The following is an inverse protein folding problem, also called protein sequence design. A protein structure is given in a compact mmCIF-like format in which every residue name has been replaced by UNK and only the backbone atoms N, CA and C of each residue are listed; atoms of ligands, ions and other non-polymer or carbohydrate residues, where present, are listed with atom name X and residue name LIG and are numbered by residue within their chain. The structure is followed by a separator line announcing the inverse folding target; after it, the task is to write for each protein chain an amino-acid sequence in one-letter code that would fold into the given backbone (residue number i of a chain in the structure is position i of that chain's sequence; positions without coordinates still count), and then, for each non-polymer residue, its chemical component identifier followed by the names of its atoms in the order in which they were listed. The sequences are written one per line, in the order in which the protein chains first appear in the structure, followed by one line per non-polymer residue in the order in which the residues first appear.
data_IF_413102156046
#
_entry.id   IF_413102156046
#
_cell.length_a   1.000
_cell.length_b   1.000
_cell.length_c   1.000
_cell.angle_alpha   90.00
_cell.angle_beta   90.00
_cell.angle_gamma   90.00
#
_symmetry.space_group_name_H-M   'P 1'
#
loop_
_entity.id
_entity.type
_entity.pdbx_description
1 polymer ?
#
# COMPACT_ATOMS: atom_id res chain seq x y z
N UNK A 1 3.07 13.78 30.86
CA UNK A 1 3.53 12.88 29.87
C UNK A 1 1.67 12.75 29.26
N UNK A 2 2.18 12.88 27.82
CA UNK A 2 0.88 13.10 27.20
C UNK A 2 1.30 11.66 25.68
N UNK A 3 0.23 11.06 25.66
CA UNK A 3 0.05 9.93 24.12
C UNK A 3 -0.91 10.29 23.03
N UNK A 4 0.19 10.36 21.87
CA UNK A 4 -0.36 10.67 21.10
C UNK A 4 -0.36 9.49 20.10
N UNK A 5 -1.52 9.30 19.13
CA UNK A 5 -1.65 8.29 17.75
C UNK A 5 -1.34 9.19 16.91
N UNK A 6 -0.36 8.57 15.72
CA UNK A 6 -0.65 9.63 14.37
C UNK A 6 -0.66 8.67 13.60
N UNK A 7 -1.26 9.29 12.63
CA UNK A 7 -1.74 8.42 11.50
C UNK A 7 -2.06 9.25 10.61
N UNK A 8 -2.01 9.05 9.42
CA UNK A 8 -1.92 9.55 7.85
C UNK A 8 -2.42 8.63 6.30
N UNK A 9 -2.83 9.57 5.49
CA UNK A 9 -2.73 8.96 4.21
C UNK A 9 -4.03 7.35 4.22
N UNK A 10 -5.23 7.99 4.58
CA UNK A 10 -6.41 6.66 5.17
C UNK A 10 -7.00 6.36 3.39
N UNK A 11 -6.68 7.34 2.57
CA UNK A 11 -7.36 7.17 1.30
C UNK A 11 -8.57 6.56 1.40
N UNK A 12 -10.17 6.99 2.22
CA UNK A 12 -11.13 6.32 2.36
C UNK A 12 -11.69 7.08 0.24
N UNK A 13 -12.33 5.82 -0.26
CA UNK A 13 -12.97 5.66 -1.11
C UNK A 13 -12.13 5.53 -2.24
N UNK A 14 -10.84 4.94 -1.90
CA UNK A 14 -10.19 4.50 -3.12
C UNK A 14 -10.56 3.95 -3.71
N UNK A 15 -10.38 3.38 -4.93
CA UNK A 15 -10.92 2.30 -6.08
C UNK A 15 -9.44 1.40 -6.60
N UNK A 16 -9.65 0.35 -6.38
CA UNK A 16 -8.84 -0.63 -6.97
C UNK A 16 -9.42 -1.34 -8.35
N UNK A 17 -9.15 -0.21 -8.94
CA UNK A 17 -9.56 -0.52 -10.26
C UNK A 17 -8.41 -1.55 -11.40
N UNK A 18 -7.60 -1.96 -11.06
CA UNK A 18 -6.42 -2.81 -11.14
C UNK A 18 -6.74 -4.47 -10.89
N UNK A 19 -7.57 -4.68 -10.30
CA UNK A 19 -8.08 -5.75 -8.78
C UNK A 19 -9.53 -6.14 -9.36
N UNK A 20 -9.96 -7.46 -9.93
CA UNK A 20 -11.15 -8.29 -9.16
C UNK A 20 -11.89 -7.13 -8.95
N UNK A 21 -13.16 -7.18 -9.36
CA UNK A 21 -14.53 -6.70 -8.93
C UNK A 21 -14.14 -6.64 -6.68
N UNK A 22 -14.51 -8.57 -6.63
CA UNK A 22 -14.46 -9.27 -5.35
C UNK A 22 -13.52 -8.93 -4.62
N UNK A 23 -11.93 -8.58 -5.23
CA UNK A 23 -10.87 -8.27 -4.43
C UNK A 23 -11.09 -6.85 -4.21
N UNK A 24 -11.69 -6.27 -5.17
CA UNK A 24 -11.52 -4.75 -5.04
C UNK A 24 -12.03 -4.29 -4.02
N UNK A 25 -13.62 -4.84 -3.81
CA UNK A 25 -14.36 -4.72 -2.95
C UNK A 25 -14.19 -4.44 -1.48
N UNK A 26 -13.10 -5.75 -0.94
CA UNK A 26 -12.23 -6.61 -0.05
C UNK A 26 -11.57 -5.21 0.67
N UNK A 27 -10.60 -4.53 -0.53
CA UNK A 27 -9.51 -3.77 -0.27
C UNK A 27 -9.91 -2.64 -0.25
N UNK A 28 -11.10 -1.69 -0.42
CA UNK A 28 -11.54 -0.76 -0.24
C UNK A 28 -12.55 -0.68 0.97
N UNK A 29 -13.01 -2.27 1.38
CA UNK A 29 -13.59 -2.32 2.61
C UNK A 29 -11.82 -2.29 4.09
N UNK A 30 -11.04 -2.37 3.88
CA UNK A 30 -10.14 -2.82 4.49
C UNK A 30 -9.86 -1.55 5.32
N UNK A 31 -9.92 -0.23 4.48
CA UNK A 31 -9.39 1.19 4.24
C UNK A 31 -10.44 1.39 6.03
N UNK A 32 -12.04 1.14 5.89
CA UNK A 32 -12.57 1.76 6.76
C UNK A 32 -12.26 0.68 8.14
N UNK A 33 -12.09 -0.51 7.88
CA UNK A 33 -11.81 -1.38 8.89
C UNK A 33 -10.51 -1.28 9.56
N UNK A 34 -9.98 -0.41 9.11
CA UNK A 34 -8.66 0.11 9.70
C UNK A 34 -8.86 1.04 10.59
N UNK A 35 -9.73 2.83 10.16
CA UNK A 35 -9.89 2.95 11.28
C UNK A 35 -10.64 2.58 12.60
N UNK A 36 -11.25 1.54 12.46
CA UNK A 36 -11.93 1.15 13.70
C UNK A 36 -10.96 0.62 14.57
N UNK A 37 -9.57 -0.29 13.59
CA UNK A 37 -8.71 -0.79 14.77
C UNK A 37 -7.44 0.26 15.37
N UNK A 38 -7.38 1.49 14.82
CA UNK A 38 -6.99 2.73 14.96
C UNK A 38 -7.45 3.35 16.00
N UNK A 39 -8.87 3.56 16.22
CA UNK A 39 -9.86 3.79 17.14
C UNK A 39 -9.21 2.95 18.57
N UNK A 40 -9.07 1.18 18.18
CA UNK A 40 -9.17 0.33 19.70
C UNK A 40 -7.66 0.52 19.95
N UNK A 41 -6.86 0.29 19.21
CA UNK A 41 -5.46 0.74 19.31
C UNK A 41 -5.01 1.66 20.05
N UNK A 42 -5.39 2.68 20.04
CA UNK A 42 -6.08 4.40 20.79
C UNK A 42 -6.41 4.09 22.08
N UNK A 43 -7.38 3.62 22.21
CA UNK A 43 -7.48 2.54 23.77
C UNK A 43 -6.94 1.75 24.49
N UNK A 44 -6.55 0.98 23.69
CA UNK A 44 -5.54 -0.60 24.03
C UNK A 44 -4.01 0.22 24.81
N UNK A 45 -3.97 1.62 23.84
CA UNK A 45 -2.57 2.20 24.21
C UNK A 45 -2.56 3.56 25.12
N UNK A 46 -4.16 3.82 25.44
CA UNK A 46 -3.70 5.31 26.60
C UNK A 46 -3.80 5.88 25.73
N UNK A 47 -3.64 6.16 24.76
CA UNK A 47 -3.62 7.30 23.66
C UNK A 47 -4.65 8.70 23.80
N UNK A 48 -4.18 10.02 24.41
CA UNK A 48 -4.63 10.69 25.17
C UNK A 48 -5.66 11.77 23.63
N UNK A 49 -5.00 11.67 22.59
CA UNK A 49 -5.22 12.59 21.02
C UNK A 49 -4.49 11.50 20.09
N UNK A 50 -5.16 11.63 19.00
CA UNK A 50 -5.41 10.95 17.53
C UNK A 50 -5.18 12.20 16.58
N UNK A 51 -4.37 12.43 16.21
CA UNK A 51 -3.45 12.89 14.88
C UNK A 51 -3.17 12.23 13.50
N UNK A 52 -4.49 12.74 12.57
CA UNK A 52 -4.36 12.66 11.22
C UNK A 52 -3.87 13.72 10.41
N UNK A 53 -2.34 13.06 9.64
CA UNK A 53 -1.82 13.69 9.10
C UNK A 53 -2.09 14.16 7.58
N UNK A 54 -3.24 14.39 7.07
CA UNK A 54 -3.85 14.51 6.09
C UNK A 54 -4.65 13.78 4.91
N UNK A 55 -5.05 13.57 3.83
CA UNK A 55 -5.54 12.37 2.83
C UNK A 55 -6.23 11.46 3.45
N UNK A 56 -7.22 12.02 4.32
CA UNK A 56 -8.28 11.34 4.97
C UNK A 56 -9.24 10.64 3.95
N UNK A 57 -9.53 11.24 2.66
CA UNK A 57 -10.16 10.62 1.56
C UNK A 57 -9.55 10.93 0.27
N UNK A 58 -9.38 9.82 -0.13
CA UNK A 58 -8.83 9.53 -1.93
C UNK A 58 -9.46 10.58 -2.84
N UNK A 59 -10.63 11.25 -2.51
CA UNK A 59 -10.62 11.83 -3.75
C UNK A 59 -11.83 13.10 -3.02
N UNK A 60 -12.31 14.46 -3.49
CA UNK A 60 -13.31 15.23 -3.45
C UNK A 60 -14.72 14.33 -3.29
N UNK A 61 -15.00 13.62 -3.91
CA UNK A 61 -15.85 13.34 -4.99
C UNK A 61 -16.48 11.65 -4.68
N UNK A 62 -15.86 11.67 -3.23
CA UNK A 62 -16.97 10.22 -2.40
C UNK A 62 -17.97 10.82 -2.08
N UNK A 63 -18.73 9.28 -2.06
CA UNK A 63 -20.45 9.40 -1.60
C UNK A 63 -20.39 10.14 -0.34
N UNK A 64 -21.90 10.92 -0.26
CA UNK A 64 -22.35 10.78 1.59
C UNK A 64 -22.15 9.42 2.32
N UNK A 65 -22.79 8.63 1.83
CA UNK A 65 -22.39 7.46 2.40
C UNK A 65 -20.83 6.71 2.80
N UNK A 66 -20.20 7.49 2.14
CA UNK A 66 -18.83 7.09 2.13
C UNK A 66 -18.56 7.86 3.93
N UNK A 67 -18.49 9.24 3.47
CA UNK A 67 -19.02 9.81 4.86
C UNK A 67 -19.10 9.68 6.08
N UNK A 68 -20.42 9.61 5.57
CA UNK A 68 -20.68 8.75 6.79
C UNK A 68 -20.17 7.72 7.62
N UNK A 69 -19.89 6.67 6.88
CA UNK A 69 -19.15 5.63 7.50
C UNK A 69 -18.12 5.73 8.19
N UNK A 70 -17.27 6.72 7.39
CA UNK A 70 -15.59 6.92 7.93
C UNK A 70 -15.87 7.45 9.26
N UNK A 71 -16.58 8.12 9.80
CA UNK A 71 -16.97 8.92 11.16
C UNK A 71 -17.72 8.26 12.16
N UNK A 72 -18.05 7.12 11.51
CA UNK A 72 -19.01 6.15 12.39
C UNK A 72 -17.69 5.27 12.93
N UNK A 73 -16.54 4.94 11.67
CA UNK A 73 -15.65 3.80 12.43
C UNK A 73 -14.86 4.74 13.26
N UNK A 74 -14.91 5.85 13.52
CA UNK A 74 -14.06 6.91 14.77
C UNK A 74 -14.65 6.29 15.86
N UNK A 75 -15.70 6.32 15.80
CA UNK A 75 -16.62 6.71 17.34
C UNK A 75 -16.15 5.76 18.43
N UNK A 76 -15.08 4.35 18.43
CA UNK A 76 -15.06 3.57 19.48
C UNK A 76 -14.08 4.48 20.33
N UNK A 77 -13.16 5.43 19.28
CA UNK A 77 -12.40 5.79 20.67
C UNK A 77 -13.37 7.56 20.67
N UNK A 78 -13.45 7.79 22.40
CA UNK A 78 -13.88 8.89 23.06
C UNK A 78 -13.12 10.56 22.94
N UNK A 79 -11.35 10.22 22.90
CA UNK A 79 -10.60 10.98 23.06
C UNK A 79 -10.77 11.94 21.91
N UNK A 80 -10.16 13.47 21.80
CA UNK A 80 -9.81 14.03 20.45
C UNK A 80 -9.60 13.18 19.55
N UNK A 81 -10.04 13.97 17.91
CA UNK A 81 -9.45 13.31 16.72
C UNK A 81 -9.08 14.66 16.19
N UNK A 82 -7.81 14.91 15.39
CA UNK A 82 -7.25 16.55 15.01
C UNK A 82 -7.02 16.04 13.91
N UNK A 83 -7.61 16.37 12.65
CA UNK A 83 -7.91 16.01 11.34
C UNK A 83 -7.11 17.42 10.85
N UNK A 84 -6.56 17.19 9.87
CA UNK A 84 -6.21 18.28 8.46
C UNK A 84 -6.65 17.75 7.11
N UNK A 85 -7.03 18.22 6.13
CA UNK A 85 -7.05 18.27 4.47
C UNK A 85 -5.50 17.95 3.83
N UNK A 86 -5.18 16.91 3.68
CA UNK A 86 -4.19 16.92 2.30
C UNK A 86 -4.04 17.40 1.12
N UNK A 87 -3.78 16.72 0.37
CA UNK A 87 -3.26 16.90 -1.22
C UNK A 87 -4.87 16.37 -1.57
N UNK A 88 -5.02 14.91 -1.64
CA UNK A 88 -6.58 14.55 -2.44
C UNK A 88 -7.83 15.17 -1.60
N UNK A 89 -8.04 15.33 -1.06
CA UNK A 89 -8.77 16.32 -0.21
C UNK A 89 -8.93 17.25 0.70
N UNK A 90 -7.96 18.10 -0.34
CA UNK A 90 -7.43 19.81 0.07
C UNK A 90 -9.30 20.80 0.55
N UNK A 91 -8.80 21.15 1.20
CA UNK A 91 -9.81 22.28 2.05
C UNK A 91 -10.47 23.43 1.35
N UNK A 92 -10.94 23.11 -0.44
CA UNK A 92 -11.57 23.71 -0.78
C UNK A 92 -12.44 24.46 -0.24
N UNK A 93 -13.14 25.64 -1.05
CA UNK A 93 -14.44 26.22 -1.03
C UNK A 93 -15.55 25.15 -0.60
N UNK A 94 -15.65 24.41 -1.20
CA UNK A 94 -16.72 23.43 -1.99
C UNK A 94 -15.50 22.31 -1.77
N UNK A 95 -15.65 21.16 -0.76
CA UNK A 95 -14.63 20.44 -0.53
C UNK A 95 -15.60 19.04 0.31
N UNK A 96 -15.00 17.95 0.55
CA UNK A 96 -15.49 16.80 0.91
C UNK A 96 -15.76 17.03 2.21
N UNK A 97 -15.10 18.01 3.03
CA UNK A 97 -14.93 18.52 4.34
C UNK A 97 -16.23 19.29 4.81
N UNK A 98 -16.51 20.72 3.65
CA UNK A 98 -17.53 21.18 3.70
C UNK A 98 -18.82 20.69 3.80
N UNK A 99 -18.59 19.28 3.08
CA UNK A 99 -19.97 18.84 2.68
C UNK A 99 -19.97 17.75 3.85
N UNK A 100 -19.10 17.30 4.57
CA UNK A 100 -19.29 16.54 5.74
C UNK A 100 -19.63 17.42 6.86
N UNK A 101 -19.41 18.56 7.36
CA UNK A 101 -20.03 19.61 8.11
C UNK A 101 -21.96 19.82 7.23
N UNK A 102 -21.94 19.93 6.41
CA UNK A 102 -22.90 20.14 5.90
C UNK A 102 -24.31 19.08 6.45
N UNK A 103 -23.44 17.75 6.06
CA UNK A 103 -24.43 16.43 6.36
C UNK A 103 -24.47 16.03 7.66
N UNK A 104 -23.82 16.73 8.83
CA UNK A 104 -23.78 17.00 10.08
C UNK A 104 -23.30 14.78 10.43
N UNK A 105 -22.09 14.62 9.58
CA UNK A 105 -21.55 13.22 9.69
C UNK A 105 -19.90 13.90 10.52
N UNK A 106 -19.75 14.98 11.53
CA UNK A 106 -18.76 14.66 11.92
C UNK A 106 -18.95 14.99 13.34
N UNK A 107 -18.20 13.66 14.19
CA UNK A 107 -18.73 13.53 15.35
C UNK A 107 -18.11 14.68 16.02
N UNK A 108 -18.56 14.81 17.60
CA UNK A 108 -18.40 15.88 18.51
C UNK A 108 -16.44 16.22 18.78
N UNK A 109 -16.12 14.89 18.64
CA UNK A 109 -14.61 14.85 19.28
C UNK A 109 -13.71 15.00 17.69
N UNK A 110 -14.16 15.08 17.02
CA UNK A 110 -13.52 15.59 15.41
C UNK A 110 -13.53 16.69 15.41
N UNK A 111 -11.93 17.28 15.12
CA UNK A 111 -11.64 18.63 15.21
C UNK A 111 -11.14 18.57 13.67
N UNK A 112 -11.74 19.03 12.68
CA UNK A 112 -11.09 19.07 11.42
C UNK A 112 -10.54 20.60 11.55
N UNK A 113 -9.33 21.11 11.20
CA UNK A 113 -8.50 22.41 11.04
C UNK A 113 -8.70 22.20 10.33
N UNK A 114 -9.36 23.72 9.27
CA UNK A 114 -9.28 24.04 7.79
C UNK A 114 -8.80 25.04 7.81
N UNK A 115 -7.82 25.88 8.68
CA UNK A 115 -6.89 26.91 9.06
C UNK A 115 -6.00 27.52 9.63
N UNK A 116 -5.05 27.71 9.64
CA UNK A 116 -3.40 27.15 10.08
C UNK A 116 -3.74 28.28 11.72
N UNK A 117 -4.23 28.13 12.39
CA UNK A 117 -5.07 28.14 13.38
C UNK A 117 -4.14 27.24 14.49
N UNK A 118 -3.93 27.84 16.24
CA UNK A 118 -3.78 26.68 16.74
C UNK A 118 -4.43 26.25 17.54
N UNK A 119 -4.95 25.17 17.44
CA UNK A 119 -5.68 24.26 18.19
C UNK A 119 -5.66 23.68 19.98
N UNK A 120 -5.75 24.31 21.04
CA UNK A 120 -5.55 24.37 22.37
C UNK A 120 -6.37 23.13 22.98
N UNK A 121 -5.61 22.13 23.90
CA UNK A 121 -6.35 21.11 24.73
C UNK A 121 -5.43 21.44 26.01
N UNK A 122 -5.53 22.43 26.68
CA UNK A 122 -5.69 22.65 28.31
C UNK A 122 -5.46 21.67 29.04
N UNK A 123 -6.55 20.74 29.22
CA UNK A 123 -6.43 19.81 29.64
C UNK A 123 -5.64 18.45 30.07
N UNK A 124 -4.87 18.88 28.16
CA UNK A 124 -3.94 17.78 27.75
C UNK A 124 -2.65 18.54 28.49
N UNK A 125 -2.61 19.72 28.44
CA UNK A 125 -1.04 20.24 28.21
C UNK A 125 -0.80 20.65 26.53
N UNK A 126 -1.31 20.74 25.73
CA UNK A 126 -1.17 20.53 24.74
C UNK A 126 -1.77 21.54 23.35
N UNK A 127 -0.83 22.19 22.55
CA UNK A 127 -1.00 23.05 21.53
C UNK A 127 -0.71 22.01 19.94
N UNK A 128 -2.04 22.30 18.93
CA UNK A 128 -2.18 21.26 17.78
C UNK A 128 -1.22 22.39 17.19
N UNK A 129 -0.69 22.57 15.97
CA UNK A 129 -0.21 23.55 15.11
C UNK A 129 -0.65 23.03 13.90
N UNK A 130 -1.40 22.99 13.06
CA UNK A 130 -2.09 22.40 11.79
C UNK A 130 -1.17 23.41 10.77
N UNK A 131 -1.32 22.83 9.68
CA UNK A 131 -0.77 23.48 8.13
C UNK A 131 -2.01 22.72 7.34
N UNK A 132 -3.21 22.98 7.47
CA UNK A 132 -4.10 22.43 6.52
C UNK A 132 -3.84 22.56 5.18
N UNK A 133 -3.76 21.66 4.03
CA UNK A 133 -3.74 21.79 2.21
C UNK A 133 -4.75 22.80 1.91
N UNK A 134 -5.33 23.62 1.75
CA UNK A 134 -6.14 24.32 0.99
C UNK A 134 -6.71 24.69 -0.88
N UNK A 135 -5.67 23.65 -0.94
CA UNK A 135 -5.55 23.44 -2.83
C UNK A 135 -4.72 22.63 -2.88
N UNK A 136 -5.02 21.74 -3.66
CA UNK A 136 -3.67 20.35 -4.06
C UNK A 136 -2.49 20.64 -4.05
N UNK A 137 -1.88 21.42 -4.34
CA UNK A 137 -0.70 21.51 -4.74
C UNK A 137 0.00 23.11 -4.27
N UNK A 138 0.94 23.18 -3.88
CA UNK A 138 1.07 24.44 -3.63
C UNK A 138 2.92 24.66 -3.26
N UNK A 139 3.40 26.04 -3.77
CA UNK A 139 5.02 25.90 -3.62
C UNK A 139 5.42 26.47 -2.66
N UNK A 140 5.09 27.25 -1.53
CA UNK A 140 4.84 27.59 -0.24
C UNK A 140 4.84 26.75 0.54
N UNK A 141 5.99 27.03 1.87
CA UNK A 141 5.83 25.76 2.96
C UNK A 141 4.47 26.37 4.03
N UNK A 142 3.56 25.29 3.84
CA UNK A 142 2.72 25.99 4.75
C UNK A 142 2.91 26.30 6.42
N UNK A 143 4.10 25.32 6.35
CA UNK A 143 4.59 25.03 8.43
C UNK A 143 5.32 26.17 8.94
N UNK A 144 5.32 27.15 7.82
CA UNK A 144 6.40 28.76 8.30
C UNK A 144 5.63 29.45 9.51
N UNK A 145 4.69 29.44 9.67
CA UNK A 145 3.94 29.97 10.91
C UNK A 145 4.14 29.51 11.98
N UNK A 146 4.55 27.95 12.34
CA UNK A 146 4.36 27.45 13.76
C UNK A 146 5.95 28.20 14.12
N UNK A 147 6.57 28.81 13.51
CA UNK A 147 7.71 29.75 14.38
C UNK A 147 7.15 31.03 15.29
N UNK A 148 6.36 31.35 14.52
CA UNK A 148 5.31 32.88 15.08
C UNK A 148 4.31 32.25 15.71
N UNK A 149 3.67 30.92 15.97
CA UNK A 149 2.80 31.02 16.73
C UNK A 149 2.56 31.56 18.39
N UNK A 150 2.19 32.22 18.75
CA UNK A 150 2.09 32.75 20.46
C UNK A 150 0.87 31.63 21.08
N UNK A 151 1.84 31.03 21.84
CA UNK A 151 1.29 30.28 22.79
C UNK A 151 1.16 30.29 24.24
N UNK A 152 0.17 29.79 25.16
CA UNK A 152 0.60 29.57 26.68
C UNK A 152 2.05 28.96 26.61
N UNK A 153 2.29 29.58 28.05
CA UNK A 153 3.83 28.85 28.27
C UNK A 153 3.49 27.56 28.83
N UNK A 154 4.73 26.51 28.70
CA UNK A 154 4.51 24.74 29.16
C UNK A 154 3.36 23.80 28.70
N UNK A 155 2.95 24.47 27.31
CA UNK A 155 2.23 23.18 26.57
C UNK A 155 3.17 22.52 25.78
N UNK A 156 3.23 21.32 25.87
CA UNK A 156 3.41 20.75 24.20
C UNK A 156 3.35 21.35 23.34
N UNK A 157 4.04 21.44 22.29
CA UNK A 157 4.14 22.04 20.74
C UNK A 157 4.18 20.82 19.56
N UNK A 158 3.33 20.78 19.16
CA UNK A 158 3.24 19.37 17.92
C UNK A 158 2.97 20.10 16.70
N UNK A 159 3.08 20.11 16.14
CA UNK A 159 2.99 20.17 14.17
C UNK A 159 2.14 19.73 13.30
N UNK A 160 1.28 19.53 12.88
CA UNK A 160 0.32 18.38 11.59
C UNK A 160 0.50 19.01 10.52
N UNK A 161 0.86 18.51 9.84
CA UNK A 161 0.85 18.75 8.38
C UNK A 161 0.85 17.67 6.99
N UNK A 162 0.81 17.88 5.99
CA UNK A 162 0.68 17.10 4.58
C UNK A 162 1.51 17.88 3.69
N UNK A 163 2.89 16.93 3.17
CA UNK A 163 3.89 17.02 2.13
C UNK A 163 5.15 16.47 2.08
N UNK A 164 6.11 17.04 1.44
CA UNK A 164 7.35 16.38 1.18
C UNK A 164 8.27 17.20 1.93
N UNK A 165 9.26 16.77 3.22
CA UNK A 165 10.06 17.30 3.74
C UNK A 165 10.92 17.35 2.35
N UNK A 166 11.77 18.57 2.15
CA UNK A 166 13.07 18.76 1.03
C UNK A 166 14.12 17.94 1.26
N UNK A 167 14.79 17.28 0.49
CA UNK A 167 15.80 16.50 0.58
C UNK A 167 16.04 14.97 1.15
N UNK A 168 15.02 14.63 1.88
CA UNK A 168 14.61 13.51 2.27
C UNK A 168 14.17 12.46 1.36
N UNK A 169 13.34 12.49 0.71
CA UNK A 169 12.23 11.44 -0.43
C UNK A 169 13.17 11.90 -1.43
N UNK A 170 13.49 10.94 -2.36
CA UNK A 170 14.03 10.64 -3.56
C UNK A 170 13.21 11.63 -4.59
N UNK A 171 14.65 12.04 -5.59
CA UNK A 171 14.36 13.51 -6.20
C UNK A 171 13.45 13.10 -7.60
N UNK A 172 12.77 11.83 -7.58
CA UNK A 172 11.77 11.47 -8.65
C UNK A 172 10.14 11.24 -7.83
N UNK A 173 10.22 12.03 -7.00
CA UNK A 173 8.36 12.48 -5.84
C UNK A 173 8.55 13.74 -5.96
N UNK A 174 7.87 13.86 -7.20
CA UNK A 174 7.15 15.44 -7.27
C UNK A 174 6.71 16.06 -5.84
N UNK A 175 8.31 17.12 -5.35
CA UNK A 175 8.08 17.73 -4.32
C UNK A 175 6.81 18.87 -4.16
N UNK A 176 5.77 18.48 -4.69
CA UNK A 176 4.83 19.50 -4.36
C UNK A 176 4.26 19.59 -2.70
N UNK A 177 4.25 20.75 -2.06
CA UNK A 177 3.42 21.00 -0.80
C UNK A 177 5.34 20.72 0.10
N UNK A 178 6.36 21.80 -0.11
CA UNK A 178 7.40 21.70 0.22
C UNK A 178 7.48 21.60 1.95
N UNK A 179 7.92 20.95 2.62
CA UNK A 179 8.39 21.59 4.31
C UNK A 179 9.68 21.52 4.34
N UNK A 180 10.24 22.57 5.10
CA UNK A 180 11.39 22.61 5.61
C UNK A 180 12.31 21.76 6.80
N UNK A 181 13.11 21.06 6.11
CA UNK A 181 13.70 20.01 7.04
C UNK A 181 13.82 19.86 8.25
N UNK A 182 14.33 21.16 8.67
CA UNK A 182 14.78 22.22 9.93
C UNK A 182 13.35 22.86 11.02
N UNK A 183 12.02 21.82 10.24
CA UNK A 183 10.95 22.82 10.78
C UNK A 183 10.75 22.51 11.92
N UNK A 184 11.10 21.32 12.73
CA UNK A 184 10.99 20.76 14.11
C UNK A 184 11.46 21.48 15.08
N UNK A 185 12.79 21.97 14.70
CA UNK A 185 13.57 22.57 15.61
C UNK A 185 13.42 24.04 15.53
N UNK A 186 13.11 24.38 14.23
CA UNK A 186 13.09 26.45 14.04
C UNK A 186 11.85 26.62 14.66
N UNK A 187 10.48 25.87 14.74
CA UNK A 187 9.76 25.82 15.50
C UNK A 187 9.54 25.84 16.80
N UNK A 188 10.26 25.12 17.36
CA UNK A 188 10.25 24.62 18.46
C UNK A 188 9.52 23.39 18.62
N UNK A 189 9.37 22.37 18.05
CA UNK A 189 8.04 21.80 17.98
C UNK A 189 9.02 20.60 19.30
N UNK A 190 7.74 19.88 20.24
CA UNK A 190 7.90 18.78 20.58
C UNK A 190 8.09 17.57 19.60
N UNK A 191 7.19 17.75 18.30
CA UNK A 191 7.17 16.59 17.45
C UNK A 191 5.97 17.11 16.34
N UNK A 192 6.68 16.91 15.29
CA UNK A 192 5.83 17.32 14.16
C UNK A 192 5.68 15.93 12.97
N UNK A 193 4.23 16.05 13.13
CA UNK A 193 3.29 14.12 12.53
C UNK A 193 3.31 14.87 11.20
N UNK A 194 3.73 14.12 10.46
CA UNK A 194 3.81 14.33 8.96
C UNK A 194 3.27 13.10 8.12
N UNK A 195 1.88 13.82 7.02
CA UNK A 195 1.37 12.43 5.99
C UNK A 195 2.24 12.92 4.90
N UNK A 196 1.66 12.21 3.66
CA UNK A 196 2.07 12.54 1.73
C UNK A 196 2.65 11.06 1.47
N UNK A 197 3.85 11.02 2.57
CA UNK A 197 4.45 9.67 2.38
C UNK A 197 3.61 8.74 2.88
N UNK A 198 3.23 7.29 2.21
CA UNK A 198 2.00 6.01 2.25
C UNK A 198 3.14 5.47 3.08
N UNK A 199 4.52 5.62 3.21
CA UNK A 199 5.73 4.64 4.18
C UNK A 199 5.96 5.21 5.58
N UNK A 200 6.63 4.48 6.67
CA UNK A 200 6.67 4.71 7.45
C UNK A 200 7.85 5.42 7.57
N UNK A 201 8.17 6.41 7.93
CA UNK A 201 9.40 7.02 7.89
C UNK A 201 9.93 7.97 8.90
N UNK A 202 10.95 7.67 9.70
CA UNK A 202 11.82 8.88 10.88
C UNK A 202 13.15 10.10 9.85
N UNK A 203 12.08 11.29 10.19
CA UNK A 203 12.86 12.14 9.08
C UNK A 203 14.41 12.62 10.09
N UNK A 204 13.90 13.19 11.04
CA UNK A 204 14.77 13.59 12.35
C UNK A 204 14.54 12.48 13.83
N UNK A 205 14.74 13.08 14.86
CA UNK A 205 14.48 12.50 16.22
C UNK A 205 13.22 13.44 16.59
N UNK A 206 12.46 14.04 15.71
CA UNK A 206 10.93 14.60 16.40
C UNK A 206 10.30 15.02 15.33
N UNK A 207 10.14 14.46 13.73
CA UNK A 207 9.43 14.58 11.96
C UNK A 207 9.38 13.38 12.48
N UNK A 208 8.19 13.05 11.79
CA UNK A 208 7.86 11.35 11.38
C UNK A 208 7.07 11.12 10.18
N UNK A 209 7.10 10.51 9.34
CA UNK A 209 5.85 10.04 8.37
C UNK A 209 5.25 9.01 9.45
N UNK A 210 4.26 8.76 9.09
CA UNK A 210 3.22 7.30 10.06
C UNK A 210 3.26 6.65 8.75
N UNK A 211 2.95 7.29 7.66
CA UNK A 211 2.55 5.74 6.57
C UNK A 211 0.85 5.97 6.59
N UNK A 212 0.44 5.00 5.80
CA UNK A 212 -1.25 4.86 5.37
C UNK A 212 -0.81 3.44 6.34
N UNK A 213 -2.26 3.74 7.35
CA UNK A 213 -2.58 2.33 8.47
C UNK A 213 -2.73 1.30 7.93
N UNK A 214 -2.98 1.16 6.26
CA UNK A 214 -3.49 -0.05 5.71
C UNK A 214 -3.04 0.23 4.12
N UNK A 215 -1.99 -0.73 3.98
CA UNK A 215 -0.98 -0.83 3.06
C UNK A 215 -2.36 -0.55 1.46
N UNK A 216 -1.48 -0.39 0.16
CA UNK A 216 -2.47 -0.18 -0.75
C UNK A 216 -2.16 -0.27 -1.85
N UNK A 217 -0.77 -0.49 -2.35
CA UNK A 217 0.54 -0.73 -3.43
C UNK A 217 1.38 -1.74 -2.87
N UNK A 218 2.18 -2.14 -3.65
CA UNK A 218 3.06 -2.77 -3.87
C UNK A 218 4.50 -1.97 -3.85
N UNK A 219 4.79 -1.67 -2.79
CA UNK A 219 5.97 -0.61 -1.94
C UNK A 219 6.53 -1.20 -0.85
N UNK A 220 7.75 -1.72 -0.71
CA UNK A 220 8.64 -2.14 0.36
C UNK A 220 8.85 -0.63 1.15
N UNK A 221 7.89 -0.17 1.43
CA UNK A 221 7.62 1.32 2.38
C UNK A 221 7.67 1.35 3.79
N UNK A 222 7.80 0.09 4.14
CA UNK A 222 6.93 0.12 5.79
C UNK A 222 5.44 0.51 6.05
N UNK A 223 4.60 0.81 4.94
CA UNK A 223 2.79 1.09 4.98
C UNK A 223 2.24 0.33 6.13
N UNK A 224 1.19 0.48 5.85
CA UNK A 224 0.31 -0.41 6.89
C UNK A 224 0.84 -0.54 8.63
N UNK A 225 0.71 0.55 9.06
CA UNK A 225 1.08 1.22 10.83
C UNK A 225 0.71 1.92 10.76
N UNK A 226 0.61 2.63 11.95
CA UNK A 226 0.35 3.78 12.89
C UNK A 226 1.46 3.99 14.10
N UNK A 227 2.25 5.22 14.39
CA UNK A 227 2.67 5.32 15.79
C UNK A 227 2.38 5.75 17.04
N UNK A 228 2.42 5.49 17.87
CA UNK A 228 2.28 5.62 19.58
C UNK A 228 3.35 6.69 19.34
N UNK A 229 3.40 7.89 20.55
CA UNK A 229 4.21 9.30 20.36
C UNK A 229 3.99 9.26 21.78
N UNK A 230 4.70 9.69 22.51
CA UNK A 230 4.94 10.04 23.77
C UNK A 230 5.82 10.96 24.07
N UNK A 231 5.20 12.03 24.99
CA UNK A 231 5.97 12.85 25.39
C UNK A 231 5.95 13.13 26.81
N UNK A 232 7.06 13.44 27.39
CA UNK A 232 6.89 13.32 28.52
C UNK A 232 7.31 14.57 29.54
N UNK A 233 8.35 15.35 29.10
CA UNK A 233 8.08 16.71 29.02
C UNK A 233 8.25 17.95 28.07
N UNK A 234 7.72 19.11 27.95
CA UNK A 234 8.26 20.04 26.46
C UNK A 234 9.13 20.60 26.18
N UNK A 235 9.98 20.42 25.44
CA UNK A 235 10.94 20.13 24.88
C UNK A 235 12.05 19.04 25.36
N UNK A 236 11.37 18.40 25.72
CA UNK A 236 12.28 16.41 25.85
C UNK A 236 12.19 16.01 24.12
N UNK A 237 13.15 14.80 23.72
CA UNK A 237 12.80 13.74 23.02
C UNK A 237 11.35 13.26 22.91
N UNK A 238 10.93 12.89 21.77
CA UNK A 238 9.51 11.79 21.53
C UNK A 238 9.90 10.72 21.89
N UNK A 239 9.19 9.90 22.23
CA UNK A 239 9.46 8.59 22.29
C UNK A 239 8.55 7.74 21.10
N UNK A 240 8.95 7.18 20.10
CA UNK A 240 7.90 6.64 19.34
C UNK A 240 8.14 5.31 18.83
N UNK A 241 6.50 5.08 19.11
CA UNK A 241 6.76 3.69 19.11
C UNK A 241 5.55 2.62 17.63
N UNK A 242 6.43 2.05 16.68
CA UNK A 242 5.16 1.97 15.49
C UNK A 242 4.26 0.51 15.89
N UNK A 243 3.60 0.39 15.52
CA UNK A 243 2.20 -0.75 15.39
C UNK A 243 1.19 -0.73 14.01
N UNK A 244 1.97 -2.05 13.89
CA UNK A 244 1.21 -2.89 12.84
C UNK A 244 -0.66 -2.72 12.57
N UNK A 245 -0.90 -2.15 11.81
CA UNK A 245 -2.63 -1.61 11.65
C UNK A 245 -3.49 -2.28 10.71
N UNK A 246 -1.99 -2.67 9.33
CA UNK A 246 -2.03 -3.41 8.16
C UNK A 246 -3.70 -4.53 8.47
N UNK A 247 -4.46 -5.12 7.74
CA UNK A 247 -5.23 -6.18 7.64
C UNK A 247 -4.14 -6.95 6.29
N UNK A 248 -3.86 -6.43 5.14
CA UNK A 248 -3.48 -7.03 4.00
C UNK A 248 -1.75 -6.79 4.22
N UNK A 249 -1.25 -7.92 3.37
CA UNK A 249 0.66 -7.95 3.44
C UNK A 249 1.08 -7.63 1.89
N UNK A 250 1.03 -6.71 1.16
CA UNK A 250 1.53 -6.17 -0.07
C UNK A 250 3.37 -6.93 -0.33
N UNK A 251 2.95 -7.61 -1.79
CA UNK A 251 4.12 -8.20 -1.74
C UNK A 251 4.27 -8.28 -3.46
N UNK A 252 5.40 -8.25 -3.57
CA UNK A 252 6.19 -7.86 -5.26
C UNK A 252 7.20 -9.19 -5.43
N UNK A 253 6.78 -10.41 -6.19
CA UNK A 253 7.69 -11.17 -5.76
C UNK A 253 7.99 -11.56 -7.36
N UNK A 254 9.43 -11.29 -8.11
CA UNK A 254 10.15 -11.55 -9.29
C UNK A 254 10.81 -12.93 -8.54
N UNK A 255 10.41 -13.82 -9.51
CA UNK A 255 11.41 -14.91 -9.44
C UNK A 255 12.05 -15.76 -11.23
N UNK A 256 13.03 -16.09 -11.13
CA UNK A 256 13.73 -16.24 -12.52
C UNK A 256 14.44 -17.84 -12.05
N UNK A 257 13.72 -18.52 -12.70
CA UNK A 257 13.33 -20.31 -12.77
C UNK A 257 14.75 -20.59 -13.19
N UNK A 258 15.96 -20.59 -13.05
CA UNK A 258 17.13 -21.65 -13.92
C UNK A 258 17.18 -22.92 -13.13
N UNK A 259 17.24 -23.55 -12.07
CA UNK A 259 16.98 -24.86 -12.26
C UNK A 259 15.94 -25.39 -10.80
N UNK A 260 15.70 -26.61 -11.05
CA UNK A 260 14.60 -27.43 -10.58
C UNK A 260 13.93 -27.21 -8.89
N UNK A 261 14.96 -26.63 -8.14
CA UNK A 261 15.17 -26.40 -7.22
C UNK A 261 14.17 -25.19 -6.95
N UNK A 262 14.34 -24.17 -7.60
CA UNK A 262 13.70 -22.67 -7.64
C UNK A 262 12.33 -22.42 -7.58
N UNK A 263 12.07 -23.90 -8.92
CA UNK A 263 10.20 -24.33 -8.73
C UNK A 263 9.91 -24.77 -7.22
N UNK A 264 10.93 -25.61 -6.89
CA UNK A 264 10.34 -26.41 -6.01
C UNK A 264 10.27 -25.18 -4.22
N UNK A 265 11.26 -24.14 -4.30
CA UNK A 265 11.08 -22.90 -3.40
C UNK A 265 10.11 -22.45 -4.10
N UNK A 266 9.43 -21.51 -5.08
CA UNK A 266 8.23 -21.17 -5.57
C UNK A 266 7.02 -21.82 -5.13
N UNK A 267 6.64 -23.50 -5.43
CA UNK A 267 6.00 -24.03 -4.85
C UNK A 267 5.33 -24.00 -3.50
N UNK A 268 6.71 -23.80 -2.92
CA UNK A 268 6.20 -23.94 -1.10
C UNK A 268 5.58 -22.53 -0.63
N UNK A 269 6.61 -21.60 -1.27
CA UNK A 269 5.78 -20.27 -0.90
C UNK A 269 4.46 -20.16 -1.56
N UNK A 270 4.15 -20.28 -2.73
CA UNK A 270 2.75 -20.05 -3.33
C UNK A 270 1.80 -21.11 -2.44
N UNK A 271 2.67 -21.95 -1.89
CA UNK A 271 1.60 -22.79 -0.43
C UNK A 271 1.16 -22.31 0.64
N UNK A 272 2.14 -21.52 1.30
CA UNK A 272 2.22 -20.60 2.01
C UNK A 272 1.66 -19.66 2.32
N UNK A 273 0.09 -19.18 1.48
CA UNK A 273 -0.09 -17.80 1.10
C UNK A 273 -1.37 -18.26 1.88
N UNK A 274 -2.00 -16.89 2.28
CA UNK A 274 -2.82 -16.72 3.45
C UNK A 274 -4.06 -15.68 3.11
N UNK A 275 -4.97 -15.66 3.41
CA UNK A 275 -5.96 -14.46 3.16
C UNK A 275 -6.06 -13.01 3.49
N UNK A 276 -4.61 -13.31 3.87
CA UNK A 276 -3.68 -11.52 4.21
C UNK A 276 -2.64 -11.30 3.20
N UNK A 277 -2.48 -12.11 1.89
CA UNK A 277 -1.52 -11.82 1.28
C UNK A 277 -2.13 -11.25 -0.12
N UNK A 278 -1.86 -9.77 -0.66
CA UNK A 278 -1.84 -9.35 -1.53
C UNK A 278 -0.73 -9.72 -2.53
N UNK A 279 -0.52 -10.00 -3.38
CA UNK A 279 0.49 -10.57 -4.05
C UNK A 279 0.73 -10.24 -5.75
N UNK A 280 1.84 -9.50 -6.26
CA UNK A 280 2.01 -9.45 -7.56
C UNK A 280 3.46 -10.27 -7.91
N UNK A 281 3.38 -11.64 -8.84
CA UNK A 281 4.08 -12.84 -9.40
C UNK A 281 4.96 -12.11 -10.10
N UNK A 282 5.91 -12.05 -10.59
CA UNK A 282 6.60 -12.06 -12.21
C UNK A 282 7.50 -12.91 -12.19
N UNK A 283 7.49 -14.09 -12.85
CA UNK A 283 8.02 -15.19 -13.41
C UNK A 283 8.96 -14.81 -14.65
N UNK A 284 10.16 -15.55 -14.74
CA UNK A 284 11.18 -15.60 -15.70
C UNK A 284 11.87 -17.03 -16.05
N UNK A 285 12.71 -17.05 -16.39
CA UNK A 285 13.87 -18.07 -16.93
C UNK A 285 13.37 -19.09 -17.51
N UNK A 286 12.95 -20.50 -16.84
CA UNK A 286 12.73 -21.81 -17.75
C UNK A 286 11.92 -22.71 -17.51
N UNK A 287 11.45 -23.23 -18.08
CA UNK A 287 10.42 -24.62 -17.26
C UNK A 287 10.11 -25.49 -18.41
N UNK A 288 10.25 -27.29 -18.00
CA UNK A 288 9.49 -27.83 -18.18
C UNK A 288 8.08 -28.22 -18.15
N UNK A 289 7.79 -29.30 -19.17
CA UNK A 289 6.25 -29.58 -19.32
C UNK A 289 5.98 -29.90 -17.74
N UNK A 290 6.40 -30.69 -17.18
CA UNK A 290 5.66 -31.17 -15.64
C UNK A 290 5.96 -30.16 -14.75
N UNK A 291 6.97 -29.25 -15.15
CA UNK A 291 7.12 -28.01 -13.94
C UNK A 291 6.27 -27.13 -14.27
N UNK A 292 5.67 -27.03 -15.64
CA UNK A 292 4.97 -25.56 -16.02
C UNK A 292 3.32 -26.18 -15.60
N UNK A 293 2.80 -27.16 -15.25
CA UNK A 293 1.85 -27.90 -15.21
C UNK A 293 1.61 -27.65 -13.43
N UNK A 294 2.82 -28.20 -12.89
CA UNK A 294 2.89 -28.57 -11.42
C UNK A 294 2.34 -26.70 -11.10
N UNK A 295 3.44 -25.61 -11.35
CA UNK A 295 2.81 -24.08 -11.52
C UNK A 295 1.90 -23.65 -11.50
N UNK A 296 1.29 -23.81 -12.63
CA UNK A 296 -0.19 -23.64 -12.80
C UNK A 296 -1.26 -24.00 -12.12
N UNK A 297 -0.98 -25.35 -11.55
CA UNK A 297 -2.06 -25.75 -10.20
C UNK A 297 -1.75 -24.83 -9.17
N UNK A 298 -0.47 -24.86 -8.85
CA UNK A 298 -0.06 -24.31 -7.43
C UNK A 298 -0.58 -22.70 -7.55
N UNK A 299 -0.54 -21.99 -8.94
CA UNK A 299 -1.21 -20.68 -8.64
C UNK A 299 -2.37 -21.06 -8.94
N UNK A 300 -3.51 -21.59 -9.07
CA UNK A 300 -4.47 -22.04 -9.25
C UNK A 300 -5.24 -22.07 -7.93
N UNK A 301 -4.74 -23.42 -7.02
CA UNK A 301 -4.50 -23.48 -5.60
C UNK A 301 -4.77 -22.45 -4.80
N UNK A 302 -3.73 -21.16 -5.30
CA UNK A 302 -3.01 -19.69 -4.29
C UNK A 302 -3.80 -18.82 -4.75
N UNK A 303 -4.18 -18.80 -5.75
CA UNK A 303 -5.77 -17.94 -5.74
C UNK A 303 -6.43 -17.69 -5.02
N UNK A 304 -7.42 -18.86 -4.96
CA UNK A 304 -8.16 -19.09 -3.67
C UNK A 304 -7.88 -19.20 -2.15
N UNK A 305 -6.44 -19.06 -2.17
CA UNK A 305 -6.19 -19.01 -0.41
C UNK A 305 -5.59 -17.86 -0.26
N UNK A 306 -4.87 -16.75 -1.37
CA UNK A 306 -4.41 -15.46 -0.79
C UNK A 306 -5.94 -14.55 -1.15
N UNK A 307 -5.61 -13.29 -0.56
CA UNK A 307 -6.46 -12.25 -0.87
C UNK A 307 -6.72 -12.32 -2.44
N UNK A 308 -5.46 -11.93 -2.95
CA UNK A 308 -5.04 -11.49 -4.11
C UNK A 308 -3.94 -11.99 -5.04
N UNK A 309 -4.06 -12.86 -5.79
CA UNK A 309 -2.74 -13.31 -6.55
C UNK A 309 -2.49 -13.01 -8.25
N UNK A 310 -1.94 -12.03 -8.95
CA UNK A 310 -1.43 -11.64 -9.91
C UNK A 310 -0.61 -12.24 -10.28
N UNK A 311 -0.07 -12.96 -11.44
CA UNK A 311 1.07 -13.89 -11.77
C UNK A 311 0.70 -13.57 -12.97
N UNK A 312 2.22 -12.74 -13.50
CA UNK A 312 3.09 -12.61 -14.90
C UNK A 312 3.65 -13.96 -14.94
N UNK A 313 3.52 -14.47 -16.28
CA UNK A 313 4.30 -15.54 -16.52
C UNK A 313 4.91 -15.20 -18.43
N UNK A 314 4.97 -13.75 -18.33
CA UNK A 314 5.18 -13.35 -19.89
C UNK A 314 6.78 -13.66 -20.36
N UNK A 315 7.57 -13.49 -19.18
CA UNK A 315 9.42 -13.86 -19.22
C UNK A 315 9.57 -15.08 -19.02
N UNK A 316 8.52 -16.08 -18.90
CA UNK A 316 9.00 -17.31 -18.38
C UNK A 316 8.62 -18.28 -20.03
N UNK A 317 10.01 -19.12 -20.38
CA UNK A 317 9.99 -19.67 -21.44
C UNK A 317 9.87 -21.11 -21.11
N UNK A 318 8.95 -21.44 -21.92
CA UNK A 318 8.60 -22.75 -22.20
C UNK A 318 9.95 -24.04 -22.64
N UNK A 319 10.48 -24.56 -21.80
CA UNK A 319 11.75 -25.56 -22.78
C UNK A 319 11.22 -27.03 -22.43
N UNK A 320 10.45 -27.74 -23.30
CA UNK A 320 9.72 -28.92 -23.20
C UNK A 320 10.95 -29.89 -23.47
N UNK A 321 11.52 -31.22 -22.54
CA UNK A 321 12.36 -31.90 -22.98
C UNK A 321 12.52 -32.99 -23.72
N UNK A 322 13.41 -33.65 -24.49
CA UNK A 322 13.06 -34.32 -25.51
C UNK A 322 11.96 -35.91 -24.64
N UNK A 323 12.44 -36.12 -23.51
CA UNK A 323 11.49 -37.24 -23.06
C UNK A 323 9.85 -36.21 -22.48
N UNK A 324 9.90 -35.08 -22.49
CA UNK A 324 8.44 -34.72 -22.58
C UNK A 324 7.64 -34.92 -23.89
N UNK A 325 8.30 -33.97 -25.01
CA UNK A 325 7.73 -34.56 -26.67
C UNK A 325 7.91 -35.76 -26.49
N UNK A 326 8.36 -37.04 -26.58
CA UNK A 326 8.38 -38.35 -26.81
C UNK A 326 7.05 -38.90 -25.60
N UNK A 327 6.53 -38.29 -24.69
CA UNK A 327 5.82 -38.90 -23.78
C UNK A 327 4.34 -37.94 -24.61
N UNK A 328 4.56 -37.37 -25.46
CA UNK A 328 3.38 -37.07 -26.11
C UNK A 328 2.43 -38.18 -27.20
N UNK A 329 3.40 -38.96 -27.31
CA UNK A 329 3.14 -39.99 -28.58
C UNK A 329 2.13 -39.46 -29.24
N UNK A 330 2.76 -38.49 -30.09
CA UNK A 330 2.18 -37.36 -31.17
C UNK A 330 2.42 -38.72 -32.26
N UNK A 331 1.06 -39.48 -33.19
CA UNK A 331 1.29 -40.26 -34.30
C UNK A 331 0.81 -39.10 -35.38
N UNK A 332 1.35 -40.28 -36.61
CA UNK A 332 0.94 -39.44 -37.87
C UNK A 332 1.63 -38.02 -38.27
N UNK A 333 0.60 -36.95 -38.55
CA UNK A 333 1.18 -36.00 -39.14
C UNK A 333 1.91 -34.74 -37.94
N UNK A 334 1.18 -34.65 -36.70
CA UNK A 334 1.93 -34.31 -35.75
C UNK A 334 3.27 -34.64 -35.09
N UNK A 335 3.59 -35.76 -35.53
CA UNK A 335 4.61 -37.31 -35.66
C UNK A 335 5.86 -36.02 -36.52
N UNK A 336 5.20 -36.02 -37.84
CA UNK A 336 5.94 -35.46 -38.62
C UNK A 336 6.73 -33.87 -38.77
N UNK A 337 5.33 -33.35 -37.99
CA UNK A 337 5.78 -31.56 -37.95
C UNK A 337 7.14 -31.57 -36.44
N UNK A 338 6.81 -32.26 -35.57
CA UNK A 338 7.36 -32.54 -34.60
C UNK A 338 9.05 -32.91 -34.73
N UNK A 339 9.34 -33.70 -35.71
CA UNK A 339 10.75 -34.12 -36.22
C UNK A 339 10.44 -33.00 -37.15
N UNK A 340 10.06 -32.05 -37.89
CA UNK A 340 10.99 -31.17 -38.65
C UNK A 340 11.62 -29.99 -38.05
N UNK A 341 10.78 -29.73 -36.82
CA UNK A 341 10.75 -28.80 -36.31
C UNK A 341 12.16 -28.98 -35.04
N UNK A 342 12.46 -30.69 -34.67
CA UNK A 342 13.56 -30.69 -34.13
C UNK A 342 14.69 -30.81 -34.54
N UNK A 343 15.03 -31.21 -36.07
CA UNK A 343 15.60 -31.31 -37.51
C UNK A 343 16.02 -29.71 -37.97
N UNK A 344 15.37 -28.63 -37.60
CA UNK A 344 15.38 -27.64 -37.56
C UNK A 344 16.53 -26.81 -36.64
N UNK A 345 15.90 -26.89 -35.28
CA UNK A 345 16.24 -26.83 -33.93
C UNK A 345 18.09 -26.87 -33.92
N UNK A 346 18.35 -28.06 -35.04
CA UNK A 346 19.88 -28.54 -34.92
C UNK A 346 20.86 -27.99 -35.98
N UNK A 347 19.69 -26.85 -36.99
CA UNK A 347 20.18 -26.26 -38.18
C UNK A 347 21.45 -25.22 -37.38
N UNK A 348 21.97 -24.52 -39.07
CA UNK A 348 23.32 -23.77 -38.69
C UNK A 348 22.46 -22.25 -38.86
N UNK A 349 21.95 -22.26 -38.63
CA UNK A 349 21.21 -20.37 -39.02
C UNK A 349 20.00 -20.48 -37.64
N UNK A 350 21.11 -19.35 -36.72
CA UNK A 350 20.40 -19.22 -35.11
C UNK A 350 18.65 -18.70 -35.27
N UNK A 351 18.40 -18.08 -35.93
CA UNK A 351 16.95 -17.22 -36.11
C UNK A 351 16.33 -18.55 -36.54
N UNK A 352 16.16 -19.23 -37.45
CA UNK A 352 15.23 -20.80 -37.76
C UNK A 352 15.35 -21.22 -36.51
N UNK A 353 16.50 -22.01 -35.75
CA UNK A 353 16.89 -22.63 -34.15
C UNK A 353 16.05 -21.76 -33.45
N UNK A 354 15.48 -20.71 -33.20
CA UNK A 354 14.85 -20.02 -32.14
C UNK A 354 13.40 -20.16 -32.57
N UNK A 355 12.61 -20.00 -33.59
CA UNK A 355 11.61 -20.16 -34.09
C UNK A 355 11.19 -21.34 -33.73
N UNK A 356 11.99 -22.36 -34.39
CA UNK A 356 11.39 -23.72 -34.00
C UNK A 356 11.39 -24.31 -32.79
N UNK A 357 12.10 -23.91 -32.06
CA UNK A 357 11.97 -24.26 -30.31
C UNK A 357 10.90 -23.50 -30.07
N UNK A 358 10.62 -22.43 -30.28
CA UNK A 358 9.57 -21.60 -29.47
C UNK A 358 8.04 -22.33 -30.28
N UNK A 359 8.40 -22.50 -31.60
CA UNK A 359 6.72 -23.79 -32.23
C UNK A 359 7.01 -24.84 -31.88
N UNK A 360 7.80 -25.39 -31.34
CA UNK A 360 8.01 -26.85 -30.56
C UNK A 360 7.15 -26.36 -29.21
N UNK A 361 8.10 -25.67 -28.28
CA UNK A 361 7.25 -25.28 -27.43
C UNK A 361 5.91 -24.93 -27.52
N UNK A 362 4.99 -24.37 -28.06
CA UNK A 362 3.74 -23.73 -28.55
C UNK A 362 3.16 -25.29 -28.43
N UNK A 363 3.74 -26.24 -29.61
CA UNK A 363 3.02 -27.37 -29.66
C UNK A 363 2.08 -28.34 -28.64
N UNK A 364 3.66 -28.43 -28.15
CA UNK A 364 3.89 -29.52 -26.62
C UNK A 364 2.83 -29.10 -26.04
N UNK A 365 3.37 -27.69 -25.80
CA UNK A 365 1.81 -27.18 -24.94
C UNK A 365 0.38 -27.09 -24.93
N UNK A 366 0.05 -27.36 -26.20
CA UNK A 366 -1.25 -27.31 -26.81
C UNK A 366 -1.45 -28.76 -26.61
N UNK A 367 -0.76 -29.57 -26.90
CA UNK A 367 -1.28 -31.25 -26.99
C UNK A 367 -1.18 -31.57 -25.92
N UNK A 368 -0.57 -30.63 -24.68
CA UNK A 368 -0.67 -31.33 -23.29
C UNK A 368 -1.91 -31.11 -22.54
N UNK A 369 -2.37 -29.65 -23.18
CA UNK A 369 -3.47 -29.26 -22.60
C UNK A 369 -5.15 -29.70 -22.89
N UNK A 370 -4.87 -30.76 -24.38
CA UNK A 370 -5.85 -31.33 -24.81
C UNK A 370 -5.58 -32.63 -24.39
N UNK A 371 -5.08 -33.31 -23.76
CA UNK A 371 -4.69 -34.43 -23.26
C UNK A 371 -5.44 -34.32 -21.79
N UNK A 372 -4.96 -33.33 -21.26
CA UNK A 372 -5.51 -33.05 -19.67
C UNK A 372 -7.01 -32.74 -19.47
N UNK A 373 -7.25 -31.71 -20.60
CA UNK A 373 -9.02 -32.10 -21.32
C UNK A 373 -9.47 -33.25 -21.32
N UNK A 374 -8.89 -34.06 -22.32
CA UNK A 374 -9.62 -35.41 -22.41
C UNK A 374 -9.72 -36.46 -21.50
N UNK A 375 -8.83 -35.80 -20.74
CA UNK A 375 -8.90 -37.14 -19.19
C UNK A 375 -9.87 -36.34 -17.90
N UNK A 376 -10.01 -34.92 -18.22
CA UNK A 376 -11.09 -34.25 -17.33
C UNK A 376 -12.12 -34.65 -17.69
N UNK A 377 -12.46 -35.10 -18.99
CA UNK A 377 -14.22 -35.43 -19.30
C UNK A 377 -14.43 -36.65 -19.17
N UNK A 378 -15.87 -36.89 -18.17
CA UNK A 378 -16.34 -37.81 -17.83
C UNK A 378 -16.33 -38.97 -18.51
#
# INVERSE_FOLDING_TARGET
MIKLLHTADWQIGKQYGQFDIDDAALLADARFAVVERLAQLAIAQGVDIVLVAGDVFDAQGVADKTIHRLFNNMAAFSGPWVLIPGNHDAGLAESVWTRAARLNALPPNAHVCLRPDPLLFPSLGLAVLPAPLTQRHTHNDLTEWFAAAQLPPGLFRVGLAHGSVQGILAEDIDSSNPIAAARADQAGLDYLALGDWHGCKQVDARTWYSGTPESDRFRANASGQALIVSLSEPGGLPSVTQHITGQYRWREDMVDLQVPSDSDALLQRLAGLTPADVVALSLSGRIDLPGRRRLLDAIGQARGRARSLAADLSALHFEPTAEDIGALQADGYLGDVIASLRAAQEGVAAESAEVARDALALLAGILDERRASARAAP
#
